data_IF_465488567847
#
_entry.id   IF_465488567847
#
_cell.length_a   1.000
_cell.length_b   1.000
_cell.length_c   1.000
_cell.angle_alpha   90.00
_cell.angle_beta   90.00
_cell.angle_gamma   90.00
#
_symmetry.space_group_name_H-M   'P 1'
#
loop_
_entity.id
_entity.type
_entity.pdbx_description
1 polymer ?
#
# COMPACT_ATOMS: atom_id res chain seq x y z
N UNK A 1 -36.10 -5.22 -1.17
CA UNK A 1 -37.53 -4.83 -0.39
C UNK A 1 -37.15 -3.60 0.30
N UNK A 2 -36.04 -3.05 0.36
CA UNK A 2 -36.45 -1.34 0.84
C UNK A 2 -35.97 -0.40 -0.58
N UNK A 3 -35.49 -0.64 -1.32
CA UNK A 3 -34.96 -0.13 -2.76
C UNK A 3 -35.58 -1.41 -4.27
N UNK A 4 -36.33 -2.07 -3.79
CA UNK A 4 -36.75 -3.14 -5.02
C UNK A 4 -35.45 -3.68 -5.66
N UNK A 5 -34.57 -3.99 -5.67
CA UNK A 5 -33.29 -4.80 -5.99
C UNK A 5 -32.74 -6.26 -5.73
N UNK A 6 -33.11 -6.61 -7.63
CA UNK A 6 -33.40 -8.36 -7.33
C UNK A 6 -31.61 -8.66 -7.00
N UNK A 7 -32.13 -9.83 -6.21
CA UNK A 7 -30.55 -10.69 -5.96
C UNK A 7 -29.93 -11.06 -7.00
N UNK A 8 -30.22 -11.32 -8.36
CA UNK A 8 -28.77 -11.26 -9.35
C UNK A 8 -28.42 -9.75 -9.39
N UNK A 9 -28.85 -8.98 -9.33
CA UNK A 9 -28.25 -7.61 -9.76
C UNK A 9 -27.49 -7.21 -8.77
N UNK A 10 -28.02 -7.90 -7.13
CA UNK A 10 -27.19 -7.57 -6.17
C UNK A 10 -25.50 -8.16 -6.05
N UNK A 11 -25.69 -9.18 -6.26
CA UNK A 11 -24.58 -10.72 -7.04
C UNK A 11 -23.86 -9.91 -7.83
N UNK A 12 -24.23 -9.43 -9.19
CA UNK A 12 -23.90 -8.87 -10.55
C UNK A 12 -22.78 -7.52 -9.96
N UNK A 13 -23.62 -6.66 -9.44
CA UNK A 13 -22.63 -5.28 -8.29
C UNK A 13 -21.91 -5.88 -7.85
N UNK A 14 -21.82 -6.46 -7.01
CA UNK A 14 -20.99 -7.16 -5.64
C UNK A 14 -19.48 -7.66 -7.23
N UNK A 15 -20.06 -8.09 -7.83
CA UNK A 15 -18.61 -9.09 -8.75
C UNK A 15 -17.93 -8.41 -10.13
N UNK A 16 -18.70 -6.99 -10.20
CA UNK A 16 -17.91 -6.12 -11.12
C UNK A 16 -17.53 -5.41 -10.36
N UNK A 17 -17.85 -5.05 -8.77
CA UNK A 17 -17.21 -3.49 -8.62
C UNK A 17 -15.53 -3.75 -8.56
N UNK A 18 -15.39 -2.44 -8.90
CA UNK A 18 -13.70 -2.27 -8.77
C UNK A 18 -13.45 -1.12 -7.92
N UNK A 19 -12.77 -1.15 -7.44
CA UNK A 19 -12.21 0.00 -6.51
C UNK A 19 -10.74 0.30 -6.32
N UNK A 20 -10.47 1.58 -7.56
CA UNK A 20 -8.82 2.08 -7.47
C UNK A 20 -8.21 2.15 -5.72
N UNK A 21 -6.77 1.70 -5.92
CA UNK A 21 -6.46 1.93 -4.38
C UNK A 21 -6.88 1.33 -3.20
N UNK A 22 -7.67 0.12 -3.18
CA UNK A 22 -8.08 -0.34 -2.34
C UNK A 22 -7.76 -2.06 -3.03
N UNK A 23 -6.83 -2.90 -2.07
CA UNK A 23 -6.32 -3.66 -2.42
C UNK A 23 -5.71 -4.02 -4.16
N UNK A 24 -5.73 -3.15 -4.68
CA UNK A 24 -5.82 -3.08 -6.00
C UNK A 24 -4.79 -3.33 -6.80
N UNK A 25 -4.97 -4.54 -7.28
CA UNK A 25 -3.47 -5.32 -8.32
C UNK A 25 -3.43 -4.48 -9.84
N UNK A 26 -1.70 -4.33 -10.05
CA UNK A 26 -1.81 -3.20 -10.96
C UNK A 26 -0.75 -3.92 -11.96
N UNK A 27 0.00 -4.77 -11.29
CA UNK A 27 1.20 -5.91 -11.82
C UNK A 27 1.32 -7.36 -11.40
N UNK A 28 1.58 -8.13 -12.25
CA UNK A 28 1.73 -9.45 -11.78
C UNK A 28 3.19 -10.36 -11.83
N UNK A 29 4.00 -9.52 -12.12
CA UNK A 29 5.59 -10.02 -11.78
C UNK A 29 6.69 -8.79 -11.66
N UNK A 30 7.22 -8.69 -10.79
CA UNK A 30 6.78 -9.02 -9.21
C UNK A 30 5.13 -8.35 -9.18
N UNK A 31 4.57 -9.20 -8.19
CA UNK A 31 3.04 -8.31 -7.98
C UNK A 31 3.36 -7.24 -7.09
N UNK A 32 2.45 -6.36 -7.85
CA UNK A 32 2.57 -5.46 -7.10
C UNK A 32 0.68 -4.44 -6.62
N UNK A 33 0.52 -3.79 -6.05
CA UNK A 33 -0.77 -3.90 -5.47
C UNK A 33 -0.76 -2.52 -4.36
N UNK A 34 -1.97 -1.78 -4.90
CA UNK A 34 -2.11 -0.58 -4.32
C UNK A 34 -3.32 -0.55 -3.05
N UNK A 35 -2.92 -0.14 -2.18
CA UNK A 35 -3.80 0.20 -1.33
C UNK A 35 -3.65 1.46 -0.22
N UNK A 36 -4.97 2.10 -0.38
CA UNK A 36 -4.63 3.60 0.65
C UNK A 36 -5.21 3.56 2.23
N UNK A 37 -4.93 2.43 2.94
CA UNK A 37 -4.75 2.35 3.96
C UNK A 37 -3.88 3.06 4.69
N UNK A 38 -4.60 4.54 6.12
CA UNK A 38 -3.67 5.57 6.00
C UNK A 38 -3.88 5.68 7.13
N UNK A 39 -4.49 5.13 8.45
CA UNK A 39 -5.27 5.17 9.09
C UNK A 39 -5.06 3.64 10.36
N UNK A 40 -4.95 3.56 11.25
CA UNK A 40 -4.98 2.35 12.58
C UNK A 40 -5.77 1.22 11.96
N UNK A 41 -6.95 1.55 11.71
CA UNK A 41 -7.79 0.56 11.28
C UNK A 41 -8.03 0.15 10.05
N UNK A 42 -6.96 0.86 9.21
CA UNK A 42 -7.07 0.46 7.56
C UNK A 42 -5.40 -0.43 7.22
N UNK A 43 -4.78 0.09 8.16
CA UNK A 43 -3.57 -0.33 8.45
C UNK A 43 -3.81 -2.09 9.11
N UNK A 44 -4.51 -1.83 10.11
CA UNK A 44 -4.73 -3.34 10.75
C UNK A 44 -5.09 -4.16 9.69
N UNK A 45 -6.53 -3.25 8.91
CA UNK A 45 -7.31 -4.12 7.76
C UNK A 45 -6.29 -4.71 6.66
N UNK A 46 -5.48 -4.07 6.25
CA UNK A 46 -4.54 -4.48 5.19
C UNK A 46 -3.52 -5.48 5.96
N UNK A 47 -2.71 -5.46 7.12
CA UNK A 47 -2.03 -6.70 8.01
C UNK A 47 -2.90 -8.16 7.92
N UNK A 48 -4.51 -7.76 8.34
CA UNK A 48 -5.01 -8.99 8.38
C UNK A 48 -4.91 -9.80 6.86
N UNK A 49 -5.17 -8.77 5.52
CA UNK A 49 -5.15 -9.12 4.87
C UNK A 49 -3.54 -10.17 4.31
N UNK A 50 -2.65 -9.08 4.23
CA UNK A 50 -1.24 -10.13 4.62
C UNK A 50 -0.88 -11.18 5.25
N UNK A 51 -1.62 -11.34 6.24
CA UNK A 51 -1.25 -12.63 7.36
C UNK A 51 -2.32 -13.54 6.30
N UNK A 52 -3.25 -13.32 5.67
CA UNK A 52 -4.22 -14.35 5.05
C UNK A 52 -3.93 -14.84 4.11
N UNK A 53 -3.36 -13.95 3.15
CA UNK A 53 -3.35 -14.59 1.34
C UNK A 53 -1.42 -14.32 1.22
N UNK A 54 -0.59 -13.55 1.77
CA UNK A 54 0.64 -13.41 1.29
C UNK A 54 1.67 -14.09 2.78
N UNK A 55 1.04 -15.27 3.33
CA UNK A 55 1.45 -15.88 4.44
C UNK A 55 2.31 -16.71 3.46
N UNK A 56 3.96 -16.90 3.72
CA UNK A 56 4.91 -17.23 3.33
C UNK A 56 5.39 -16.44 1.97
N UNK A 57 4.77 -15.46 1.37
CA UNK A 57 5.56 -14.75 0.38
C UNK A 57 6.35 -13.70 0.84
N UNK A 58 7.32 -13.38 0.24
CA UNK A 58 8.38 -11.54 0.87
C UNK A 58 7.39 -10.64 0.08
N UNK A 59 7.16 -9.77 1.43
CA UNK A 59 6.09 -8.36 1.17
C UNK A 59 7.03 -7.34 1.05
N UNK A 60 7.62 -6.74 0.21
CA UNK A 60 7.91 -5.39 -0.10
C UNK A 60 6.69 -4.28 0.41
N UNK A 61 7.12 -2.82 1.15
CA UNK A 61 6.35 -2.30 1.01
C UNK A 61 6.84 -0.45 0.85
N UNK A 62 5.93 -0.47 -0.22
CA UNK A 62 6.17 1.10 -0.79
C UNK A 62 5.43 2.19 0.50
N UNK A 63 5.70 3.04 1.55
CA UNK A 63 4.96 3.16 2.16
C UNK A 63 5.34 5.33 2.76
N UNK A 64 4.27 6.24 2.35
CA UNK A 64 4.41 7.47 3.09
C UNK A 64 2.99 8.13 3.80
N UNK A 65 3.18 8.85 4.53
CA UNK A 65 2.21 9.28 5.08
C UNK A 65 1.58 10.90 5.06
N UNK A 66 0.81 11.28 5.68
CA UNK A 66 1.09 12.85 5.57
C UNK A 66 0.19 13.39 7.14
N UNK A 67 0.96 14.56 7.30
CA UNK A 67 1.16 15.35 8.66
C UNK A 67 -0.33 15.40 8.88
N UNK A 68 -0.64 15.37 10.31
CA UNK A 68 -1.96 14.72 10.95
C UNK A 68 -2.20 13.49 11.00
N UNK A 69 -1.13 12.52 11.10
CA UNK A 69 -1.70 10.52 11.45
C UNK A 69 -0.86 10.19 12.63
N UNK A 70 -1.65 9.08 12.70
CA UNK A 70 -0.47 7.73 14.01
C UNK A 70 0.23 7.02 12.99
N UNK A 71 1.32 7.65 12.44
CA UNK A 71 2.19 7.21 11.97
C UNK A 71 2.87 5.32 12.34
N UNK A 72 3.10 6.25 13.86
CA UNK A 72 4.08 4.71 14.58
C UNK A 72 3.09 3.39 14.68
N UNK A 73 1.58 3.88 15.13
CA UNK A 73 0.32 3.08 14.66
C UNK A 73 0.14 1.64 13.80
N UNK A 74 0.00 2.76 12.91
CA UNK A 74 0.23 1.68 11.54
C UNK A 74 1.25 1.01 11.04
N UNK A 75 2.22 1.99 11.35
CA UNK A 75 3.40 1.06 10.88
C UNK A 75 3.69 -0.19 11.66
N UNK A 76 3.54 0.09 12.64
CA UNK A 76 3.27 -1.09 13.46
C UNK A 76 2.43 -2.76 13.17
N UNK A 77 1.70 -1.90 13.11
CA UNK A 77 0.87 -3.51 12.17
C UNK A 77 1.22 -3.97 10.94
N UNK A 78 1.86 -3.00 9.65
CA UNK A 78 2.31 -3.46 8.81
C UNK A 78 3.73 -3.82 8.67
N UNK A 79 4.75 -2.50 8.94
CA UNK A 79 6.04 -2.99 9.07
C UNK A 79 6.47 -4.77 9.69
N UNK A 80 5.74 -4.72 10.41
CA UNK A 80 6.56 -5.94 11.05
C UNK A 80 6.21 -7.39 9.90
N UNK A 81 5.62 -7.61 9.07
CA UNK A 81 5.11 -8.10 7.89
C UNK A 81 5.97 -8.25 6.75
N UNK A 82 6.78 -7.31 6.55
CA UNK A 82 7.39 -6.64 5.44
C UNK A 82 8.99 -7.02 5.27
N UNK A 83 9.55 -8.06 4.70
CA UNK A 83 10.59 -8.36 4.48
C UNK A 83 11.54 -6.48 4.04
N UNK A 84 10.93 -6.08 3.75
CA UNK A 84 11.69 -4.73 3.46
C UNK A 84 10.85 -3.09 3.47
N UNK A 85 11.38 -2.16 4.16
CA UNK A 85 10.30 -0.78 3.97
C UNK A 85 10.83 0.00 3.38
N UNK A 86 10.46 0.81 1.97
CA UNK A 86 11.07 1.90 1.26
C UNK A 86 10.02 3.09 1.79
N UNK A 87 10.67 4.22 2.32
CA UNK A 87 9.72 5.16 3.10
C UNK A 87 9.96 6.83 1.39
N UNK A 88 8.62 6.73 1.47
CA UNK A 88 8.71 7.86 -0.03
C UNK A 88 7.64 8.88 0.27
N UNK A 89 7.46 10.04 -0.03
CA UNK A 89 6.35 11.49 -0.52
C UNK A 89 6.12 11.25 -1.05
N UNK A 90 4.66 11.27 -1.83
CA UNK A 90 4.16 11.93 -3.20
C UNK A 90 4.09 13.49 -2.71
N UNK A 91 4.25 13.80 -4.07
CA UNK A 91 3.94 15.38 -4.49
C UNK A 91 3.01 16.08 -3.89
N UNK A 92 3.12 16.55 -2.75
CA UNK A 92 1.92 17.45 -2.08
C UNK A 92 2.19 17.66 -0.87
N UNK A 93 2.04 19.05 -0.45
CA UNK A 93 2.26 20.30 0.46
C UNK A 93 2.17 19.17 2.26
N UNK A 94 1.03 18.84 2.41
CA UNK A 94 0.62 17.87 3.52
C UNK A 94 1.93 16.55 3.52
N UNK A 95 2.64 16.04 2.29
CA UNK A 95 3.21 14.94 2.55
C UNK A 95 4.09 15.03 4.01
N UNK A 96 4.77 13.96 4.88
CA UNK A 96 5.47 14.04 5.61
C UNK A 96 6.76 13.72 5.00
N UNK A 97 7.96 14.32 4.71
CA UNK A 97 9.26 14.15 4.39
C UNK A 97 9.41 12.63 4.80
N UNK A 98 10.20 11.55 3.97
CA UNK A 98 10.48 10.70 4.28
C UNK A 98 11.81 10.40 5.50
N UNK A 99 12.54 11.06 4.97
CA UNK A 99 13.67 11.63 6.28
C UNK A 99 13.21 11.46 7.66
N UNK A 100 12.00 12.36 7.37
CA UNK A 100 11.35 12.31 8.95
C UNK A 100 10.32 11.56 9.33
N UNK A 101 10.08 10.50 8.19
CA UNK A 101 9.72 9.10 8.87
C UNK A 101 9.98 8.06 9.25
N UNK A 102 11.47 8.29 8.58
CA UNK A 102 12.44 7.24 9.13
C UNK A 102 13.01 7.31 10.55
N UNK A 103 12.73 8.45 10.86
CA UNK A 103 13.06 9.14 12.38
C UNK A 103 11.81 8.55 13.73
N UNK A 104 10.52 8.35 13.04
CA UNK A 104 9.58 8.16 13.92
C UNK A 104 8.91 6.32 13.82
N UNK A 105 9.79 5.73 12.57
CA UNK A 105 9.65 4.11 12.66
C UNK A 105 10.85 3.57 12.42
N UNK A 106 10.68 2.48 12.96
CA UNK A 106 12.07 1.36 12.56
C UNK A 106 11.54 0.14 11.95
N UNK A 107 12.59 -0.14 11.36
CA UNK A 107 12.67 -1.94 10.24
C UNK A 107 14.36 -2.26 9.98
N UNK A 108 14.43 -3.67 9.98
CA UNK A 108 16.02 -4.05 9.87
C UNK A 108 16.27 -4.01 8.64
N UNK A 109 15.28 -3.80 7.57
CA UNK A 109 15.66 -3.39 5.96
C UNK A 109 14.60 -2.26 5.97
N UNK A 110 15.08 -1.02 6.14
CA UNK A 110 14.33 0.04 6.25
C UNK A 110 15.60 1.13 4.86
N UNK A 111 14.90 1.77 3.83
CA UNK A 111 15.18 2.59 2.80
C UNK A 111 14.09 3.50 2.58
N UNK A 112 15.11 4.57 1.95
CA UNK A 112 14.35 5.93 1.67
C UNK A 112 14.88 6.29 -0.03
N UNK A 113 13.41 6.85 -0.36
CA UNK A 113 13.32 7.19 -1.49
C UNK A 113 12.95 8.81 -2.10
N UNK A 114 13.77 8.74 -2.77
CA UNK A 114 13.41 10.73 -3.10
C UNK A 114 12.17 11.14 -3.84
N UNK A 115 11.63 10.29 -4.45
CA UNK A 115 10.24 10.10 -4.83
C UNK A 115 9.79 8.93 -5.44
N UNK A 116 7.91 8.64 -5.55
CA UNK A 116 7.24 7.88 -5.44
C UNK A 116 7.97 6.69 -7.06
N UNK A 117 8.43 6.92 -8.12
CA UNK A 117 8.93 6.75 -8.94
C UNK A 117 10.11 5.68 -8.45
N UNK A 118 11.30 6.58 -8.00
CA UNK A 118 12.51 6.15 -7.40
C UNK A 118 11.61 4.62 -6.08
N UNK A 119 10.78 5.01 -5.50
CA UNK A 119 10.69 4.02 -4.53
C UNK A 119 10.55 2.79 -4.88
N UNK A 120 9.11 2.79 -6.41
CA UNK A 120 9.03 2.05 -7.36
C UNK A 120 10.20 1.12 -7.69
N UNK A 121 10.88 1.75 -8.74
CA UNK A 121 12.38 1.21 -9.23
C UNK A 121 13.06 0.83 -7.90
N UNK A 122 13.32 1.33 -6.94
CA UNK A 122 14.16 0.25 -6.18
C UNK A 122 13.21 -0.71 -5.63
N UNK A 123 11.92 -1.12 -4.95
CA UNK A 123 11.14 -2.26 -4.78
C UNK A 123 11.32 -3.09 -6.17
N UNK A 124 11.24 -2.80 -7.27
CA UNK A 124 11.16 -3.86 -8.11
C UNK A 124 13.01 -4.29 -8.40
N UNK A 125 13.91 -3.55 -8.33
CA UNK A 125 15.01 -4.32 -7.77
C UNK A 125 15.52 -4.76 -6.78
N UNK A 126 14.66 -5.02 -5.71
CA UNK A 126 14.63 -5.83 -4.44
C UNK A 126 14.11 -6.79 -4.41
N UNK A 127 12.91 -6.80 -5.35
CA UNK A 127 12.10 -8.16 -4.70
C UNK A 127 12.41 -8.74 -6.30
N UNK A 128 12.29 -10.32 -5.83
CA UNK A 128 12.02 -11.19 -6.63
C UNK A 128 10.52 -11.92 -7.13
N UNK A 129 11.15 -12.24 -8.30
CA UNK A 129 9.39 -12.69 -9.24
C UNK A 129 8.37 -12.83 -8.53
N UNK A 130 8.51 -13.63 -7.41
CA UNK A 130 7.41 -14.46 -6.69
C UNK A 130 7.28 -13.75 -5.63
N UNK A 131 7.87 -12.32 -5.00
CA UNK A 131 7.77 -11.52 -4.30
C UNK A 131 6.12 -10.72 -4.83
N UNK A 132 5.91 -10.04 -3.74
CA UNK A 132 4.90 -8.96 -3.71
C UNK A 132 5.14 -7.75 -2.98
N UNK A 133 4.70 -6.54 -3.69
CA UNK A 133 5.01 -4.96 -3.55
C UNK A 133 3.54 -4.52 -2.96
N UNK A 134 3.37 -3.60 -1.99
CA UNK A 134 2.30 -2.98 -1.48
C UNK A 134 2.90 -1.51 -1.77
N UNK A 135 1.86 -1.02 -2.19
CA UNK A 135 1.91 0.52 -1.90
C UNK A 135 0.88 1.37 -1.42
N UNK A 136 1.16 2.21 -0.10
CA UNK A 136 0.05 2.25 0.95
C UNK A 136 0.73 3.44 2.12
N UNK A 137 0.06 3.46 3.13
CA UNK A 137 0.06 5.16 3.85
C UNK A 137 -0.67 5.99 3.32
N UNK A 138 -1.41 6.63 1.86
CA UNK A 138 -1.56 7.56 1.97
C UNK A 138 -2.46 7.21 0.22
N UNK A 139 -3.59 7.93 0.52
CA UNK A 139 -4.25 8.12 -0.34
C UNK A 139 -3.52 8.55 -2.10
N UNK A 140 -2.79 9.26 -1.77
CA UNK A 140 -2.44 10.99 -2.62
C UNK A 140 -1.01 9.81 -3.08
N UNK A 141 -0.51 9.11 -2.40
CA UNK A 141 0.48 8.60 -1.87
C UNK A 141 0.30 6.93 -3.56
N UNK A 142 -0.67 6.64 -3.26
CA UNK A 142 -1.77 5.43 -3.78
C UNK A 142 -1.87 5.87 -5.65
N UNK A 143 -2.21 7.43 -5.62
CA UNK A 143 -2.79 8.11 -6.87
C UNK A 143 -1.61 8.77 -7.61
N UNK A 144 -0.77 8.43 -6.87
CA UNK A 144 0.53 8.99 -8.23
C UNK A 144 1.05 7.70 -8.38
N UNK A 145 1.41 6.47 -7.83
CA UNK A 145 1.68 5.51 -7.86
C UNK A 145 1.15 4.80 -8.87
N UNK A 146 -0.07 4.89 -8.82
CA UNK A 146 -1.16 4.11 -10.01
C UNK A 146 -1.11 4.93 -11.46
N UNK A 147 -0.75 6.59 -11.14
CA UNK A 147 -0.43 7.21 -12.62
C UNK A 147 0.49 6.68 -12.87
N UNK A 148 1.64 6.39 -12.69
CA UNK A 148 2.90 5.50 -12.84
C UNK A 148 2.40 4.07 -13.52
N UNK A 149 2.01 3.44 -12.94
CA UNK A 149 1.67 2.23 -13.52
C UNK A 149 0.51 1.49 -14.06
N UNK A 150 -0.69 1.86 -13.80
CA UNK A 150 -1.91 1.53 -14.83
C UNK A 150 -1.44 2.98 -15.90
N UNK A 151 -1.09 2.64 -17.07
CA UNK A 151 -1.55 3.61 -18.59
C UNK A 151 -2.53 2.69 -18.97
#
# INVERSE_FOLDING_TARGET
DLLGVPAEAIEEGIWKTRWPGRLERVSEKPEIVLDGAHNPAGAEALARHLRRFYSGRRVWLIYGAMRDKAVSEAAGHLFPLAEGVILTAPRHPRAVRPETLAQLVEHPRLSVASSVEAAIGLARRMAAAGDAIFITGSLFLVGEARSLLVQ
#
